data_IF_920799388263
#
_entry.id   IF_920799388263
#
_cell.length_a   1.000
_cell.length_b   1.000
_cell.length_c   1.000
_cell.angle_alpha   90.00
_cell.angle_beta   90.00
_cell.angle_gamma   90.00
#
_symmetry.space_group_name_H-M   'P 1'
#
loop_
_entity.id
_entity.type
_entity.pdbx_description
1 polymer ?
#
# COMPACT_ATOMS: atom_id res chain seq x y z
N UNK A 1 9.09 14.37 -14.39
CA UNK A 1 9.55 14.08 -13.69
C UNK A 1 8.32 13.79 -12.73
N UNK A 2 7.44 15.03 -12.02
CA UNK A 2 6.46 15.30 -11.66
C UNK A 2 4.96 14.24 -12.12
N UNK A 3 5.16 14.33 -13.30
CA UNK A 3 4.23 13.75 -14.42
C UNK A 3 4.19 12.19 -14.34
N UNK A 4 5.70 11.83 -14.00
CA UNK A 4 6.05 10.27 -14.01
C UNK A 4 5.65 9.40 -13.03
N UNK A 5 5.85 10.42 -11.99
CA UNK A 5 5.52 10.48 -10.72
C UNK A 5 4.23 9.98 -10.34
N UNK A 6 2.92 11.08 -10.78
CA UNK A 6 1.93 10.92 -10.53
C UNK A 6 0.94 9.65 -11.50
N UNK A 7 1.59 9.27 -12.88
CA UNK A 7 1.69 8.61 -13.55
C UNK A 7 1.30 7.04 -12.73
N UNK A 8 2.65 6.77 -12.03
CA UNK A 8 3.05 5.74 -11.61
C UNK A 8 2.15 5.25 -10.59
N UNK A 9 1.81 6.59 -9.46
CA UNK A 9 1.34 6.32 -8.04
C UNK A 9 -0.03 5.83 -8.49
N UNK A 10 -1.10 6.70 -9.89
CA UNK A 10 -2.16 6.08 -10.24
C UNK A 10 -2.31 5.07 -10.95
N UNK A 11 -1.31 4.03 -11.12
CA UNK A 11 -1.18 3.02 -11.84
C UNK A 11 -1.12 2.27 -10.46
N UNK A 12 -0.07 2.46 -9.80
CA UNK A 12 -0.64 1.42 -8.93
C UNK A 12 -2.08 1.50 -7.97
N UNK A 13 -2.54 2.24 -7.32
CA UNK A 13 -3.65 2.68 -7.17
C UNK A 13 -5.06 1.79 -8.12
N UNK A 14 -4.83 1.93 -9.56
CA UNK A 14 -5.60 1.27 -9.96
C UNK A 14 -5.94 -0.24 -10.16
N UNK A 15 -4.43 -0.65 -9.86
CA UNK A 15 -3.87 -2.18 -9.85
C UNK A 15 -4.81 -2.47 -8.03
N UNK A 16 -4.46 -1.50 -7.26
CA UNK A 16 -4.87 -2.32 -5.71
C UNK A 16 -6.61 -2.21 -6.01
N UNK A 17 -7.41 -0.86 -6.48
CA UNK A 17 -8.81 -1.32 -6.95
C UNK A 17 -9.23 -2.13 -7.64
N UNK A 18 -8.46 -3.03 -8.43
CA UNK A 18 -8.62 -4.00 -9.22
C UNK A 18 -8.54 -5.45 -8.31
N UNK A 19 -7.46 -5.63 -7.93
CA UNK A 19 -7.14 -6.75 -7.28
C UNK A 19 -7.51 -7.15 -5.40
N UNK A 20 -7.86 -5.56 -4.94
CA UNK A 20 -8.61 -6.03 -3.75
C UNK A 20 -9.57 -5.28 -3.33
N UNK A 21 -10.28 -4.26 -4.32
CA UNK A 21 -11.68 -3.31 -4.22
C UNK A 21 -11.35 -2.45 -3.55
N UNK A 22 -10.06 -1.70 -3.90
CA UNK A 22 -9.29 -0.46 -2.64
C UNK A 22 -10.12 0.40 -3.26
N UNK A 23 -10.14 1.87 -2.37
CA UNK A 23 -10.83 3.34 -2.46
C UNK A 23 -10.39 3.80 -2.04
N UNK A 24 -9.93 4.61 -2.64
CA UNK A 24 -9.32 6.02 -1.78
C UNK A 24 -10.23 6.79 -0.88
N UNK A 25 -9.56 6.62 0.44
CA UNK A 25 -10.66 7.30 1.08
C UNK A 25 -10.35 9.09 1.21
N UNK A 26 -9.34 9.13 0.99
CA UNK A 26 -8.63 10.80 1.40
C UNK A 26 -7.13 10.84 1.42
N UNK A 27 -6.74 11.72 0.94
CA UNK A 27 -5.25 12.28 0.84
C UNK A 27 -4.97 13.58 1.76
N UNK A 28 -4.54 13.27 3.12
CA UNK A 28 -4.14 13.83 3.85
C UNK A 28 -3.23 14.82 3.79
N UNK A 29 -3.61 16.18 4.61
CA UNK A 29 -2.35 16.79 4.41
C UNK A 29 -0.75 16.14 4.52
N UNK A 30 0.51 17.40 3.82
CA UNK A 30 1.07 16.68 3.61
C UNK A 30 0.91 15.20 2.76
N UNK A 31 1.91 13.99 2.89
CA UNK A 31 1.64 13.05 1.58
C UNK A 31 1.41 12.09 2.05
N UNK A 32 0.30 12.26 2.82
CA UNK A 32 -0.42 11.01 3.14
C UNK A 32 -1.50 10.27 2.44
N UNK A 33 -1.96 8.76 2.65
CA UNK A 33 -2.73 8.51 1.30
C UNK A 33 -3.07 7.65 2.38
N UNK A 34 -5.04 7.22 1.95
CA UNK A 34 -5.46 5.90 3.10
C UNK A 34 -6.64 5.60 1.63
N UNK A 35 -6.31 4.61 1.85
CA UNK A 35 -6.98 3.35 1.01
C UNK A 35 -7.82 2.55 2.25
N UNK A 36 -9.50 2.29 1.38
CA UNK A 36 -10.52 1.31 2.43
C UNK A 36 -10.24 0.40 0.98
N UNK A 37 -9.95 -0.86 1.69
CA UNK A 37 -9.75 -1.91 1.46
C UNK A 37 -10.86 -3.36 1.42
N UNK A 38 -11.73 -3.66 0.33
CA UNK A 38 -12.46 -4.49 0.36
C UNK A 38 -12.34 -5.76 0.36
N UNK A 39 -11.36 -6.14 -0.47
CA UNK A 39 -10.78 -7.70 -0.40
C UNK A 39 -9.20 -8.08 -0.15
N UNK A 40 -9.05 -7.75 1.39
CA UNK A 40 -7.84 -7.74 2.01
C UNK A 40 -7.19 -9.15 1.52
N UNK A 41 -5.54 -9.35 1.60
CA UNK A 41 -4.93 -11.04 1.86
C UNK A 41 -5.22 -11.58 3.06
N UNK A 42 -6.20 -13.08 2.99
CA UNK A 42 -6.34 -13.37 3.55
C UNK A 42 -5.38 -14.35 4.70
N UNK A 43 -4.09 -14.70 3.57
CA UNK A 43 -3.20 -15.66 4.25
C UNK A 43 -1.81 -14.57 4.24
N UNK A 44 -0.79 -15.01 5.10
CA UNK A 44 0.32 -14.64 5.72
C UNK A 44 1.10 -14.76 3.77
N UNK A 45 1.22 -15.85 3.51
CA UNK A 45 1.99 -15.82 1.65
C UNK A 45 1.59 -15.15 1.22
N UNK A 46 0.10 -14.43 0.63
CA UNK A 46 -0.48 -14.03 -0.29
C UNK A 46 0.09 -11.99 0.93
N UNK A 47 -0.45 -11.97 1.95
CA UNK A 47 0.18 -10.65 2.49
C UNK A 47 1.81 -10.64 2.43
N UNK A 48 2.61 -11.45 2.33
CA UNK A 48 3.99 -11.42 1.99
C UNK A 48 4.43 -10.78 0.80
N UNK A 49 3.69 -11.18 -0.34
CA UNK A 49 3.75 -10.43 -1.94
C UNK A 49 3.48 -8.96 -1.61
N UNK A 50 2.07 -8.81 -1.12
CA UNK A 50 1.39 -7.27 -0.98
C UNK A 50 2.62 -6.81 -0.11
N UNK A 51 2.87 -7.15 0.82
CA UNK A 51 3.69 -6.29 1.56
C UNK A 51 5.36 -6.06 0.69
N UNK A 52 5.66 -6.54 0.07
CA UNK A 52 7.20 -6.33 -0.65
C UNK A 52 6.47 -5.25 -1.86
N UNK A 53 5.24 -5.24 -2.12
CA UNK A 53 4.74 -4.29 -3.30
C UNK A 53 4.73 -2.75 -2.53
N UNK A 54 4.07 -2.60 -1.21
CA UNK A 54 3.97 -2.08 -0.19
C UNK A 54 5.32 -1.31 -0.42
N UNK A 55 5.92 -1.83 0.05
CA UNK A 55 7.59 -1.22 0.47
C UNK A 55 7.96 -1.00 -0.91
N UNK A 56 8.10 -0.99 -1.94
CA UNK A 56 8.45 -0.58 -3.45
C UNK A 56 7.44 0.85 -3.31
N UNK A 57 6.14 0.41 -3.57
CA UNK A 57 5.39 1.85 -3.29
C UNK A 57 5.45 2.84 -2.17
N UNK A 58 6.05 2.78 -1.29
CA UNK A 58 6.19 3.59 0.02
C UNK A 58 7.36 3.06 0.44
N UNK A 59 8.63 2.96 0.37
CA UNK A 59 9.45 2.86 1.13
C UNK A 59 9.47 3.44 2.34
N UNK A 60 9.16 4.72 2.38
CA UNK A 60 9.21 5.32 4.00
C UNK A 60 8.23 4.43 5.24
N UNK A 61 6.75 3.94 4.54
CA UNK A 61 6.12 3.27 5.33
C UNK A 61 6.57 1.91 5.36
N UNK A 62 7.44 1.17 4.76
CA UNK A 62 8.37 -0.12 5.42
C UNK A 62 9.39 0.36 6.19
N UNK A 63 9.72 1.46 6.30
CA UNK A 63 10.87 1.97 7.57
C UNK A 63 11.91 1.02 7.02
N UNK A 64 12.55 -0.25 7.61
CA UNK A 64 13.76 -0.71 7.61
C UNK A 64 14.05 -1.33 5.78
N UNK A 65 13.19 -0.94 5.10
CA UNK A 65 12.98 -1.14 3.90
C UNK A 65 12.25 -2.66 4.19
N UNK A 66 13.41 -3.66 3.35
CA UNK A 66 12.88 -5.20 3.37
C UNK A 66 13.06 -5.90 4.66
N UNK A 67 13.74 -5.18 5.83
CA UNK A 67 13.33 -5.78 7.41
C UNK A 67 12.07 -5.49 7.86
N UNK A 68 10.97 -4.94 7.31
CA UNK A 68 9.59 -3.98 7.90
C UNK A 68 8.75 -5.54 7.01
N UNK A 69 9.14 -5.90 5.99
CA UNK A 69 8.09 -6.92 5.10
C UNK A 69 7.17 -7.93 6.05
N UNK A 70 8.26 -8.56 6.87
CA UNK A 70 6.90 -9.46 7.65
C UNK A 70 6.44 -8.66 8.44
N UNK A 71 6.61 -7.98 9.49
CA UNK A 71 5.69 -6.82 9.81
C UNK A 71 4.45 -6.10 9.23
N UNK A 72 4.65 -5.84 7.75
CA UNK A 72 3.99 -5.18 6.99
C UNK A 72 2.90 -6.67 6.48
N UNK A 73 3.46 -7.86 6.40
CA UNK A 73 2.78 -8.41 5.53
C UNK A 73 1.45 -9.57 7.16
N UNK A 74 2.24 -9.26 8.57
CA UNK A 74 1.17 -9.69 9.28
C UNK A 74 0.39 -8.50 9.98
N UNK A 75 0.62 -7.41 9.25
CA UNK A 75 -0.78 -6.30 9.28
C UNK A 75 -1.75 -6.25 8.56
N UNK A 76 -1.33 -6.95 7.20
CA UNK A 76 -1.94 -6.67 5.85
C UNK A 76 -3.22 -7.59 6.14
N UNK A 77 -3.10 -8.99 6.60
CA UNK A 77 -3.75 -9.78 6.83
C UNK A 77 -5.20 -9.70 7.57
N UNK A 78 -6.32 -9.54 6.67
CA UNK A 78 -7.33 -8.33 7.08
C UNK A 78 -7.68 -7.74 7.18
N UNK A 79 -6.58 -6.76 6.73
CA UNK A 79 -6.83 -5.39 7.18
C UNK A 79 -8.00 -4.79 5.88
N UNK A 80 -8.81 -3.59 6.85
CA UNK A 80 -9.72 -3.52 5.92
C UNK A 80 -9.29 -1.82 5.33
N UNK A 81 -7.89 -1.16 6.19
CA UNK A 81 -7.08 0.14 5.90
C UNK A 81 -6.10 0.11 5.69
N UNK A 82 -5.74 0.73 4.27
CA UNK A 82 -4.26 0.61 4.12
C UNK A 82 -3.74 2.51 4.24
N UNK A 83 -2.82 2.29 4.77
CA UNK A 83 -2.23 3.87 5.21
C UNK A 83 -0.70 3.98 4.26
N UNK A 84 -0.31 4.75 3.87
CA UNK A 84 0.67 5.34 3.17
C UNK A 84 1.21 6.36 3.62
N UNK A 85 2.38 6.82 3.94
CA UNK A 85 2.81 8.19 3.83
C UNK A 85 4.34 8.54 3.34
N UNK A 86 4.93 9.86 2.90
CA UNK A 86 6.05 9.95 2.71
C UNK A 86 6.34 11.21 3.21
N UNK A 87 7.73 11.53 3.23
CA UNK A 87 8.19 12.85 3.90
C UNK A 87 8.60 13.36 2.61
#
# INVERSE_FOLDING_TARGET
MLVSYAVWVGSVLRSFEARFGATLLNLGPGAELRLLVDRPPRTLEHATKIAAEHSVFCDECAGQGLRAVPDIAAALVGAPMWTFWWD
#
